data_IF_253453937718
#
_entry.id   IF_253453937718
#
_cell.length_a   1.000
_cell.length_b   1.000
_cell.length_c   1.000
_cell.angle_alpha   90.00
_cell.angle_beta   90.00
_cell.angle_gamma   90.00
#
_symmetry.space_group_name_H-M   'P 1'
#
loop_
_entity.id
_entity.type
_entity.pdbx_description
1 polymer ?
#
# COMPACT_ATOMS: atom_id res chain seq x y z
N UNK A 1 8.53 6.20 7.71
CA UNK A 1 7.03 6.74 6.74
C UNK A 1 6.20 7.27 7.59
N UNK A 2 5.55 8.38 6.90
CA UNK A 2 4.64 8.75 7.88
C UNK A 2 3.00 8.67 6.42
N UNK A 3 1.88 8.35 7.19
CA UNK A 3 0.78 7.83 6.59
C UNK A 3 -0.31 9.42 6.83
N UNK A 4 -0.43 9.98 6.27
CA UNK A 4 -1.49 10.98 6.00
C UNK A 4 -2.72 10.91 5.62
N UNK A 5 -3.99 11.03 5.93
CA UNK A 5 -5.36 10.32 5.52
C UNK A 5 -6.27 11.41 5.91
N UNK A 6 -7.26 11.86 5.42
CA UNK A 6 -8.71 12.14 5.72
C UNK A 6 -9.68 11.31 5.94
N UNK A 7 -10.73 11.50 6.99
CA UNK A 7 -11.95 11.09 7.23
C UNK A 7 -12.95 12.04 7.22
N UNK A 8 -13.93 11.22 6.22
CA UNK A 8 -15.06 12.00 6.80
C UNK A 8 -16.62 11.66 7.82
N UNK A 9 -16.50 12.78 8.83
CA UNK A 9 -17.27 12.07 9.53
C UNK A 9 -18.86 11.80 9.07
N UNK A 10 -19.71 11.51 9.94
CA UNK A 10 -21.27 11.21 10.02
C UNK A 10 -21.99 12.75 9.69
N UNK A 11 -21.28 13.95 10.08
CA UNK A 11 -21.74 15.21 9.78
C UNK A 11 -21.27 16.02 8.14
N UNK A 12 -20.14 15.35 8.34
CA UNK A 12 -19.39 15.70 6.57
C UNK A 12 -18.48 16.22 6.83
N UNK A 13 -17.50 16.36 8.06
CA UNK A 13 -16.70 16.73 8.51
C UNK A 13 -15.28 16.25 8.42
N UNK A 14 -14.22 17.14 7.55
CA UNK A 14 -13.34 16.20 7.60
C UNK A 14 -12.11 16.16 8.55
N UNK A 15 -11.59 14.77 9.17
CA UNK A 15 -10.77 15.09 9.71
C UNK A 15 -9.60 14.45 9.58
N UNK A 16 -7.98 15.31 9.12
CA UNK A 16 -6.93 14.66 9.34
C UNK A 16 -5.93 13.89 10.29
N UNK A 17 -5.61 13.07 9.77
CA UNK A 17 -4.64 12.21 10.85
C UNK A 17 -3.76 12.28 10.03
N UNK A 18 -2.58 11.92 11.04
CA UNK A 18 -1.19 11.79 10.52
C UNK A 18 -0.47 10.64 11.49
N UNK A 19 0.68 9.43 11.11
CA UNK A 19 0.81 8.64 11.92
C UNK A 19 2.35 8.11 11.45
N UNK A 20 3.14 8.12 12.08
CA UNK A 20 4.45 7.34 11.87
C UNK A 20 4.07 5.58 11.97
N UNK A 21 4.86 5.36 10.89
CA UNK A 21 4.59 3.85 10.78
C UNK A 21 6.58 3.05 10.12
N UNK A 22 6.13 1.98 10.36
CA UNK A 22 8.10 1.00 10.28
C UNK A 22 7.61 0.65 8.80
N UNK A 23 6.50 0.36 8.30
CA UNK A 23 6.57 -0.99 7.43
C UNK A 23 5.51 -0.48 6.42
N UNK A 24 5.48 -0.40 4.86
CA UNK A 24 4.27 0.03 3.90
C UNK A 24 2.63 -0.72 3.86
N UNK A 25 3.33 -2.20 4.49
CA UNK A 25 2.05 -3.31 4.00
C UNK A 25 1.07 -2.93 5.23
N UNK A 26 1.95 -2.45 6.50
CA UNK A 26 0.56 -2.45 7.74
C UNK A 26 -0.02 -0.93 7.42
N UNK A 27 0.56 0.19 7.18
CA UNK A 27 -0.03 1.61 6.79
C UNK A 27 -1.39 1.49 5.91
N UNK A 28 -0.49 0.29 4.85
CA UNK A 28 -2.38 0.04 3.71
C UNK A 28 -3.32 -0.44 4.31
N UNK A 29 -3.09 -1.63 5.16
CA UNK A 29 -3.81 -2.58 6.18
C UNK A 29 -4.29 -1.71 6.99
N UNK A 30 -3.82 -0.53 7.65
CA UNK A 30 -4.93 0.50 7.99
C UNK A 30 -5.78 1.04 7.54
N UNK A 31 -5.54 1.74 6.62
CA UNK A 31 -5.85 2.53 5.57
C UNK A 31 -7.74 1.43 5.28
N UNK A 32 -7.32 0.00 4.91
CA UNK A 32 -8.10 -0.96 4.61
C UNK A 32 -9.02 -1.26 5.74
N UNK A 33 -8.54 -1.74 7.08
CA UNK A 33 -9.30 -1.71 8.33
C UNK A 33 -10.35 -0.63 8.69
N UNK A 34 -9.70 0.93 8.08
CA UNK A 34 -10.91 1.87 8.42
C UNK A 34 -12.32 1.58 7.40
N UNK A 35 -11.86 1.52 6.15
CA UNK A 35 -12.82 0.98 5.16
C UNK A 35 -13.43 0.30 5.70
N UNK A 36 -13.40 -0.92 6.29
CA UNK A 36 -13.62 -2.01 6.64
C UNK A 36 -14.97 -1.70 8.13
N UNK A 37 -14.56 -1.05 8.73
CA UNK A 37 -15.26 -0.26 9.97
C UNK A 37 -16.20 1.02 9.65
N UNK A 38 -16.38 1.31 7.94
CA UNK A 38 -17.73 1.88 7.76
C UNK A 38 -17.07 3.40 7.34
N UNK A 39 -15.83 3.67 7.82
CA UNK A 39 -15.07 5.19 7.80
C UNK A 39 -14.89 5.27 6.35
N UNK A 40 -15.03 6.56 5.77
CA UNK A 40 -15.19 6.92 4.70
C UNK A 40 -13.61 7.72 4.39
N UNK A 41 -12.82 7.50 3.43
CA UNK A 41 -11.49 8.11 3.51
C UNK A 41 -11.43 9.02 2.11
N UNK A 42 -11.48 10.21 2.55
CA UNK A 42 -11.75 10.86 1.27
C UNK A 42 -10.25 11.48 0.40
N UNK A 43 -9.40 11.25 1.23
CA UNK A 43 -7.84 11.22 1.32
C UNK A 43 -6.91 10.91 1.81
N UNK A 44 -5.85 9.44 0.66
CA UNK A 44 -4.78 9.34 1.88
C UNK A 44 -3.40 9.60 0.73
N UNK A 45 -2.34 9.66 1.86
CA UNK A 45 -0.95 9.86 1.03
C UNK A 45 0.11 9.58 2.02
N UNK A 46 1.32 8.60 1.36
CA UNK A 46 2.09 8.18 1.89
C UNK A 46 3.57 9.19 1.84
N UNK A 47 3.89 9.73 2.85
CA UNK A 47 5.40 10.17 3.28
C UNK A 47 6.45 9.58 3.48
N UNK A 48 7.20 9.22 2.50
CA UNK A 48 8.65 8.69 2.65
C UNK A 48 9.62 9.17 2.52
N UNK A 49 10.72 9.34 3.07
CA UNK A 49 12.00 10.26 2.47
C UNK A 49 11.70 11.96 2.55
N UNK A 50 10.62 12.61 2.41
CA UNK A 50 10.70 13.07 1.74
C UNK A 50 9.35 13.44 0.45
N UNK A 51 9.34 12.28 0.02
CA UNK A 51 8.53 11.59 -1.43
C UNK A 51 7.35 11.83 -1.13
N UNK A 52 5.97 12.52 -1.51
CA UNK A 52 4.79 12.21 -1.17
C UNK A 52 4.37 11.58 -2.34
N UNK A 53 3.32 10.18 -1.73
CA UNK A 53 3.25 9.72 -2.82
C UNK A 53 1.26 9.53 -2.51
N UNK A 54 0.56 10.12 -3.56
CA UNK A 54 -0.94 10.26 -3.09
C UNK A 54 -1.27 8.47 -3.25
N UNK A 55 -2.42 7.93 -2.61
CA UNK A 55 -2.89 6.76 -2.47
C UNK A 55 -4.41 6.65 -3.33
N UNK A 56 -4.73 5.67 -3.77
CA UNK A 56 -5.75 5.22 -4.84
C UNK A 56 -7.20 5.28 -3.35
N UNK A 57 -8.07 6.13 -2.79
CA UNK A 57 -9.08 5.99 -1.52
C UNK A 57 -9.79 4.46 -2.13
N UNK A 58 -10.12 4.99 -3.35
CA UNK A 58 -10.82 3.31 -4.05
C UNK A 58 -9.91 2.07 -4.07
N UNK A 59 -9.12 1.88 -4.01
CA UNK A 59 -8.26 0.74 -3.50
C UNK A 59 -8.14 0.09 -2.31
N UNK A 60 -8.94 0.80 -1.37
CA UNK A 60 -9.20 0.38 -0.52
C UNK A 60 -10.64 -0.35 0.22
N UNK A 61 -10.89 -1.66 -0.49
CA UNK A 61 -12.24 -2.40 -0.14
C UNK A 61 -12.35 -2.28 1.35
N UNK A 62 -11.46 -2.91 2.62
CA UNK A 62 -11.74 -3.13 3.85
C UNK A 62 -10.40 -4.81 3.98
N UNK A 63 -10.28 -5.29 2.48
CA UNK A 63 -9.78 -6.24 2.39
C UNK A 63 -8.25 -5.99 2.93
N UNK A 64 -7.27 -6.68 3.82
CA UNK A 64 -6.04 -6.74 3.79
C UNK A 64 -5.31 -7.08 2.52
N UNK A 65 -4.27 -5.57 2.53
CA UNK A 65 -3.27 -5.73 1.64
C UNK A 65 -1.90 -6.47 1.49
N UNK A 66 -1.65 -6.40 2.74
CA UNK A 66 -0.38 -7.21 3.10
C UNK A 66 0.23 -8.71 2.81
N UNK A 67 -0.92 -9.13 2.94
CA UNK A 67 -0.74 -10.85 2.36
C UNK A 67 -0.83 -11.06 1.13
N UNK A 68 -1.61 -10.19 0.07
CA UNK A 68 -1.20 -10.55 -1.31
C UNK A 68 0.08 -9.74 -1.44
N UNK A 69 0.58 -8.31 -1.38
CA UNK A 69 1.90 -8.01 -1.00
C UNK A 69 3.06 -9.13 -1.16
N UNK A 70 2.70 -10.14 0.13
CA UNK A 70 3.68 -10.65 0.87
C UNK A 70 3.77 -11.98 0.11
N UNK A 71 2.79 -12.26 -0.79
CA UNK A 71 2.55 -13.55 -1.68
C UNK A 71 3.34 -13.03 -2.94
N UNK A 72 3.49 -11.65 -3.26
CA UNK A 72 3.81 -11.39 -4.84
C UNK A 72 5.55 -11.29 -4.46
N UNK A 73 5.68 -10.38 -3.23
CA UNK A 73 7.22 -10.76 -3.06
C UNK A 73 7.82 -11.94 -3.02
N UNK A 74 7.06 -12.92 -2.40
CA UNK A 74 7.61 -14.35 -2.39
C UNK A 74 7.96 -14.66 -3.65
N UNK A 75 6.30 -14.45 -4.27
CA UNK A 75 6.42 -15.29 -5.62
C UNK A 75 8.10 -14.51 -6.87
N UNK A 76 8.49 -13.01 -6.59
CA UNK A 76 9.34 -12.33 -7.03
C UNK A 76 10.74 -13.22 -6.29
N UNK A 77 10.89 -12.88 -5.29
CA UNK A 77 12.29 -14.09 -5.12
C UNK A 77 12.54 -15.16 -5.29
N UNK A 78 11.37 -16.14 -5.24
CA UNK A 78 11.43 -17.54 -6.16
C UNK A 78 11.53 -17.36 -7.54
N UNK A 79 11.54 -16.55 -8.19
CA UNK A 79 11.98 -15.89 -9.60
C UNK A 79 13.35 -15.53 -9.65
N UNK A 80 13.73 -14.84 -8.65
CA UNK A 80 15.41 -14.20 -8.77
C UNK A 80 16.28 -15.58 -8.25
N UNK A 81 15.47 -15.93 -7.01
CA UNK A 81 16.58 -16.85 -6.24
C UNK A 81 16.85 -18.39 -7.13
N UNK A 82 15.85 -18.48 -8.48
CA UNK A 82 16.09 -19.70 -9.69
C UNK A 82 17.58 -19.41 -9.96
N UNK A 83 18.94 -19.86 -9.39
CA UNK A 83 19.99 -19.71 -10.54
C UNK A 83 19.90 -20.07 -11.71
N UNK A 84 19.87 -18.88 -12.77
CA UNK A 84 20.14 -18.92 -14.05
C UNK A 84 20.25 -19.94 -14.65
N UNK A 85 19.37 -20.96 -14.98
CA UNK A 85 18.80 -21.81 -16.73
C UNK A 85 19.35 -20.41 -17.46
N UNK A 86 20.33 -20.27 -17.75
CA UNK A 86 21.24 -19.06 -18.66
C UNK A 86 20.61 -19.16 -20.15
N UNK A 87 19.29 -19.32 -20.55
CA UNK A 87 18.79 -19.04 -21.70
C UNK A 87 17.85 -17.68 -21.85
N UNK A 88 18.27 -16.92 -21.06
CA UNK A 88 17.75 -15.72 -21.78
C UNK A 88 17.82 -15.28 -23.01
N UNK A 89 16.93 -15.71 -24.27
CA UNK A 89 16.83 -15.62 -25.47
C UNK A 89 18.05 -14.46 -26.00
N UNK A 90 19.30 -14.47 -26.76
CA UNK A 90 19.93 -13.67 -27.07
C UNK A 90 19.10 -13.12 -28.38
N UNK A 91 18.65 -11.70 -27.81
CA UNK A 91 17.54 -10.87 -28.40
C UNK A 91 18.84 -10.47 -29.29
N UNK A 92 19.31 -10.92 -30.47
CA UNK A 92 20.31 -10.12 -31.87
C UNK A 92 19.22 -9.32 -32.40
N UNK A 93 20.72 -8.10 -32.05
CA UNK A 93 20.45 -6.86 -32.16
C UNK A 93 20.93 -6.62 -33.53
#
# INVERSE_FOLDING_TARGET
>A
MVLRFTTVDILGNDREYAWWFSTMEYALDVLSSLCASGKYISKAELIDQGHHTTLPVEAFDGSSLSMPIQELENQWLELLYVPGDSTWPLASW
#
